data_IF_378832313158
#
_entry.id   IF_378832313158
#
_cell.length_a   1.000
_cell.length_b   1.000
_cell.length_c   1.000
_cell.angle_alpha   90.00
_cell.angle_beta   90.00
_cell.angle_gamma   90.00
#
_symmetry.space_group_name_H-M   'P 1'
#
loop_
_entity.id
_entity.type
_entity.pdbx_description
1 polymer ?
#
# COMPACT_ATOMS: atom_id res chain seq x y z
N UNK A 1 7.87 0.47 -7.74
CA UNK A 1 9.09 -0.34 -7.66
C UNK A 1 9.15 -0.43 -6.02
N UNK A 2 9.27 -1.69 -5.41
CA UNK A 2 9.39 -2.23 -4.05
C UNK A 2 10.40 -2.61 -4.05
N UNK A 3 11.38 -2.34 -2.89
CA UNK A 3 13.12 -2.44 -2.62
C UNK A 3 12.70 -3.56 -1.70
N UNK A 4 13.81 -4.71 -1.77
CA UNK A 4 13.85 -5.53 -0.52
C UNK A 4 14.94 -5.48 0.35
N UNK A 5 15.01 -5.33 1.23
CA UNK A 5 16.45 -5.76 2.18
C UNK A 5 16.38 -7.04 3.19
N UNK A 6 17.52 -7.39 3.75
CA UNK A 6 17.71 -8.50 4.58
C UNK A 6 18.00 -7.54 6.13
N UNK A 7 17.24 -7.19 6.99
CA UNK A 7 17.63 -6.67 8.08
C UNK A 7 17.98 -7.86 9.08
N UNK A 8 19.05 -7.39 9.67
CA UNK A 8 19.50 -8.73 11.13
C UNK A 8 19.27 -8.04 12.53
N UNK A 9 18.27 -8.01 12.94
CA UNK A 9 17.96 -7.83 14.19
C UNK A 9 17.79 -8.87 15.44
N UNK A 10 18.62 -8.43 16.83
CA UNK A 10 18.06 -9.33 17.85
C UNK A 10 18.69 -10.64 17.89
N UNK A 11 19.17 -11.29 16.57
CA UNK A 11 20.04 -12.53 16.24
C UNK A 11 18.95 -13.07 14.94
N UNK A 12 17.92 -12.63 15.05
CA UNK A 12 17.25 -13.02 13.59
C UNK A 12 17.09 -12.39 12.35
N UNK A 13 17.18 -12.80 11.59
CA UNK A 13 17.01 -12.13 9.92
C UNK A 13 15.35 -12.03 9.29
N UNK A 14 15.15 -11.15 8.88
CA UNK A 14 14.24 -10.73 8.38
C UNK A 14 14.48 -10.01 6.88
N UNK A 15 13.27 -10.09 5.92
CA UNK A 15 12.97 -9.60 4.81
C UNK A 15 12.29 -8.21 5.15
N UNK A 16 12.37 -7.08 4.50
CA UNK A 16 11.86 -5.58 5.14
C UNK A 16 11.94 -5.12 3.59
N UNK A 17 10.53 -4.21 2.89
CA UNK A 17 10.11 -3.92 1.66
C UNK A 17 11.20 -2.40 2.76
N UNK A 18 12.48 -2.25 1.82
CA UNK A 18 13.14 -0.77 2.04
C UNK A 18 12.48 0.29 1.65
N UNK A 19 11.99 0.26 0.77
CA UNK A 19 11.54 1.64 0.15
C UNK A 19 10.62 1.51 -1.19
N UNK A 20 9.56 2.17 -1.06
CA UNK A 20 8.34 2.10 -2.35
C UNK A 20 8.62 3.33 -3.13
N UNK A 21 8.73 3.12 -4.38
CA UNK A 21 9.60 3.90 -5.08
C UNK A 21 8.02 3.85 -6.39
N UNK A 22 7.59 4.63 -6.55
CA UNK A 22 6.95 5.59 -8.33
C UNK A 22 7.66 5.60 -9.56
N UNK A 23 7.91 5.00 -10.35
CA UNK A 23 8.28 5.23 -11.61
C UNK A 23 7.53 6.36 -12.31
N UNK A 24 7.62 7.97 -12.71
CA UNK A 24 6.81 8.61 -13.03
C UNK A 24 7.19 9.49 -14.79
N UNK A 25 6.92 9.40 -15.57
CA UNK A 25 7.60 9.94 -16.61
C UNK A 25 7.31 11.15 -16.49
N UNK A 26 8.54 12.10 -17.14
CA UNK A 26 8.58 13.66 -16.91
C UNK A 26 9.07 14.02 -18.09
N UNK A 27 9.22 15.22 -18.69
CA UNK A 27 9.47 15.89 -19.49
C UNK A 27 10.83 15.85 -20.08
N UNK A 28 11.83 15.31 -19.21
CA UNK A 28 13.43 14.90 -19.62
C UNK A 28 13.27 13.48 -19.62
N UNK A 29 12.32 12.64 -18.99
CA UNK A 29 12.30 11.10 -19.09
C UNK A 29 12.17 10.37 -17.63
N UNK A 30 12.31 9.11 -17.73
CA UNK A 30 11.78 8.92 -15.98
C UNK A 30 11.95 9.24 -14.77
N UNK A 31 11.32 9.71 -13.97
CA UNK A 31 11.80 10.22 -12.92
C UNK A 31 11.75 8.98 -11.62
N UNK A 32 11.84 9.36 -10.62
CA UNK A 32 11.86 8.05 -9.25
C UNK A 32 11.05 8.87 -8.13
N UNK A 33 9.91 8.40 -7.92
CA UNK A 33 9.44 9.59 -6.89
C UNK A 33 9.17 8.35 -5.09
N UNK A 34 10.14 8.31 -4.22
CA UNK A 34 9.99 7.16 -2.62
C UNK A 34 8.66 8.27 -2.27
N UNK A 35 7.48 6.76 -2.00
CA UNK A 35 6.23 7.42 -1.31
C UNK A 35 6.64 6.95 -0.29
N UNK A 36 7.35 5.58 0.35
CA UNK A 36 7.36 5.31 1.52
C UNK A 36 8.85 4.20 1.42
N UNK A 37 9.59 4.51 2.75
CA UNK A 37 11.01 3.93 3.21
C UNK A 37 10.67 3.14 4.68
N UNK A 38 11.45 2.19 4.90
CA UNK A 38 11.48 1.37 6.03
C UNK A 38 12.42 1.83 6.86
N UNK A 39 12.29 2.47 8.23
CA UNK A 39 13.03 2.77 9.64
C UNK A 39 13.58 1.72 10.49
N UNK A 40 14.83 0.98 10.10
CA UNK A 40 15.52 0.66 10.74
C UNK A 40 15.42 0.71 12.58
N UNK A 41 15.61 1.34 12.83
CA UNK A 41 15.44 2.19 14.06
C UNK A 41 14.53 2.25 14.56
N UNK A 42 13.15 2.66 14.15
CA UNK A 42 11.94 2.78 14.53
C UNK A 42 11.38 1.63 14.36
N UNK A 43 11.69 0.68 13.58
CA UNK A 43 11.41 -0.51 13.01
C UNK A 43 9.73 -0.51 12.36
N UNK A 44 9.24 0.71 11.88
CA UNK A 44 8.11 1.32 11.23
C UNK A 44 8.73 2.18 10.13
N UNK A 45 7.82 1.95 9.21
CA UNK A 45 7.80 2.49 7.71
C UNK A 45 7.41 4.05 8.00
N UNK A 46 8.14 5.30 6.91
CA UNK A 46 8.17 6.01 7.10
C UNK A 46 7.56 7.20 5.22
N UNK A 47 6.34 7.96 5.56
CA UNK A 47 5.85 7.79 6.28
C UNK A 47 4.56 7.04 6.69
N UNK A 48 4.19 7.02 8.47
CA UNK A 48 3.66 6.25 9.16
C UNK A 48 1.59 6.40 8.56
N UNK A 49 1.55 7.36 7.77
CA UNK A 49 0.21 7.52 7.56
C UNK A 49 -0.39 7.26 6.34
N UNK A 50 -1.79 6.67 5.66
CA UNK A 50 -1.83 6.94 4.45
C UNK A 50 -2.33 7.95 3.97
N UNK A 51 -2.78 9.14 4.69
CA UNK A 51 -2.50 10.43 4.29
C UNK A 51 -1.26 10.92 3.40
N UNK A 52 -0.14 10.62 4.30
CA UNK A 52 0.90 11.42 3.66
C UNK A 52 1.20 10.36 2.57
N UNK A 53 0.89 8.78 2.67
CA UNK A 53 1.57 8.19 0.99
C UNK A 53 0.54 8.62 0.42
N UNK A 54 -0.95 9.28 0.38
CA UNK A 54 -1.87 9.29 -0.87
C UNK A 54 -1.21 10.91 -1.16
N UNK A 55 -1.58 12.10 -0.12
CA UNK A 55 -0.50 13.15 -0.81
C UNK A 55 1.06 13.05 -1.44
N UNK A 56 1.96 12.03 -1.11
CA UNK A 56 3.30 12.01 -1.86
C UNK A 56 2.78 10.58 -3.07
N UNK A 57 1.71 10.45 -3.71
CA UNK A 57 1.80 9.44 -4.55
C UNK A 57 1.11 10.20 -5.66
N UNK A 58 1.80 10.14 -7.05
CA UNK A 58 1.58 10.76 -8.29
C UNK A 58 0.92 9.79 -9.42
N UNK A 59 0.70 8.69 -8.97
CA UNK A 59 0.20 7.70 -9.45
C UNK A 59 -1.38 7.35 -8.97
N UNK A 60 -1.56 7.17 -7.71
CA UNK A 60 -3.06 7.13 -7.19
C UNK A 60 -4.01 8.38 -7.52
N UNK A 61 -3.26 10.00 -7.04
CA UNK A 61 -4.10 11.23 -7.72
C UNK A 61 -4.02 11.20 -9.81
N UNK A 62 -3.67 10.33 -10.17
CA UNK A 62 -4.17 9.90 -11.27
C UNK A 62 -5.39 8.94 -11.30
N UNK A 63 -5.30 7.69 -10.87
CA UNK A 63 -5.78 6.68 -10.50
C UNK A 63 -7.35 6.54 -9.72
N UNK A 64 -7.26 7.94 -8.99
CA UNK A 64 -8.40 8.40 -8.32
C UNK A 64 -9.38 9.29 -9.34
N UNK A 65 -8.66 9.88 -10.28
CA UNK A 65 -9.41 10.68 -11.15
C UNK A 65 -10.01 9.48 -12.59
N UNK A 66 -9.26 8.44 -12.67
CA UNK A 66 -10.07 8.22 -13.64
C UNK A 66 -10.90 6.73 -13.13
N UNK A 67 -10.64 6.34 -12.11
CA UNK A 67 -11.55 5.36 -11.32
C UNK A 67 -12.72 5.75 -10.77
N UNK A 68 -13.28 7.51 -10.54
CA UNK A 68 -13.78 7.81 -10.20
C UNK A 68 -14.28 8.21 -8.41
N UNK A 69 -12.92 7.38 -7.78
CA UNK A 69 -12.66 7.24 -6.49
C UNK A 69 -13.59 8.68 -5.81
N UNK A 70 -14.47 8.48 -5.39
CA UNK A 70 -14.46 9.89 -4.98
C UNK A 70 -13.83 10.03 -3.38
N UNK A 71 -13.66 9.31 -2.49
CA UNK A 71 -12.89 9.48 -1.30
C UNK A 71 -11.80 8.58 -1.43
N UNK A 72 -10.41 8.68 -1.80
CA UNK A 72 -9.51 8.09 -1.77
C UNK A 72 -9.31 7.03 -0.62
N UNK A 73 -9.11 8.39 0.75
CA UNK A 73 -8.82 8.05 1.91
C UNK A 73 -9.26 6.89 2.58
N UNK A 74 -10.45 6.88 2.33
CA UNK A 74 -11.81 6.25 2.79
C UNK A 74 -11.47 4.96 1.95
N UNK A 75 -11.39 5.30 0.75
CA UNK A 75 -11.21 3.94 -0.32
C UNK A 75 -10.02 2.89 0.53
N UNK A 76 -9.25 3.40 0.87
CA UNK A 76 -7.70 3.07 1.17
C UNK A 76 -7.91 2.52 2.45
N UNK A 77 -9.07 2.98 3.22
CA UNK A 77 -8.85 2.61 4.51
C UNK A 77 -10.04 1.47 4.50
N UNK A 78 -10.32 1.25 3.83
CA UNK A 78 -11.61 -0.01 3.22
C UNK A 78 -10.46 -1.15 3.22
N UNK A 79 -9.43 -0.92 2.02
CA UNK A 79 -8.45 -2.07 1.95
C UNK A 79 -7.69 -2.54 2.99
N UNK A 80 -7.14 -1.22 3.62
CA UNK A 80 -6.72 -1.74 5.28
C UNK A 80 -7.32 -2.91 5.81
N UNK A 81 -8.29 -2.26 6.59
CA UNK A 81 -9.38 -2.88 6.71
C UNK A 81 -9.57 -4.50 6.63
N UNK A 82 -9.53 -4.95 5.27
CA UNK A 82 -9.30 -6.38 4.92
C UNK A 82 -8.12 -7.05 5.57
N UNK A 83 -7.06 -6.30 4.75
CA UNK A 83 -5.89 -6.88 5.23
C UNK A 83 -5.74 -7.12 7.07
N UNK A 84 -6.18 -6.21 7.41
CA UNK A 84 -6.22 -6.33 8.76
C UNK A 84 -6.84 -7.74 9.88
N UNK A 85 -7.98 -7.88 8.66
CA UNK A 85 -9.38 -9.30 8.83
C UNK A 85 -8.31 -10.61 8.69
N UNK A 86 -7.61 -10.05 7.32
CA UNK A 86 -6.78 -11.17 7.26
C UNK A 86 -5.65 -11.79 8.10
N UNK A 87 -4.68 -10.97 8.86
CA UNK A 87 -4.25 -10.71 10.42
C UNK A 87 -4.66 -11.24 11.05
N UNK A 88 -5.76 -11.00 11.53
CA UNK A 88 -6.37 -11.17 12.60
C UNK A 88 -7.25 -12.48 12.71
N UNK A 89 -7.79 -12.77 11.23
CA UNK A 89 -7.88 -14.29 10.87
C UNK A 89 -6.68 -15.14 11.07
N UNK A 90 -5.86 -14.92 10.76
CA UNK A 90 -4.52 -15.71 10.74
C UNK A 90 -4.70 -16.38 9.15
N UNK A 91 -5.11 -15.84 8.66
CA UNK A 91 -5.23 -16.22 6.69
C UNK A 91 -4.02 -15.85 6.35
N UNK A 92 -3.24 -17.10 6.32
CA UNK A 92 -1.76 -17.46 5.67
C UNK A 92 -1.72 -18.20 4.28
N UNK A 93 -3.12 -18.83 3.56
CA UNK A 93 -2.81 -19.55 2.38
C UNK A 93 -3.49 -18.24 1.28
N UNK A 94 -3.52 -18.49 -0.17
CA UNK A 94 -4.15 -18.12 -0.64
C UNK A 94 -5.71 -17.79 -0.71
N UNK A 95 -5.80 -18.84 -0.83
CA UNK A 95 -7.41 -19.35 -0.70
C UNK A 95 -8.05 -18.30 0.34
N UNK A 96 -7.39 -18.27 1.51
CA UNK A 96 -7.95 -17.83 2.75
C UNK A 96 -8.08 -16.27 2.25
N UNK A 97 -6.77 -15.68 2.28
CA UNK A 97 -6.66 -14.17 1.88
C UNK A 97 -7.52 -13.52 0.53
N UNK A 98 -7.77 -14.31 -0.52
CA UNK A 98 -8.58 -13.92 -1.72
C UNK A 98 -10.28 -14.52 -1.16
N UNK A 99 -10.57 -15.06 -0.20
CA UNK A 99 -12.13 -15.63 0.57
C UNK A 99 -12.40 -14.15 1.32
N UNK A 100 -11.25 -13.60 1.63
CA UNK A 100 -11.79 -12.68 2.23
C UNK A 100 -11.65 -10.73 1.56
N UNK A 101 -10.12 -10.49 0.95
CA UNK A 101 -10.05 -9.49 -0.20
C UNK A 101 -11.12 -9.21 -1.25
N UNK A 102 -11.76 -10.51 -1.84
CA UNK A 102 -12.84 -10.74 -3.10
C UNK A 102 -14.37 -10.03 -2.15
N UNK A 103 -14.43 -9.67 -1.34
CA UNK A 103 -15.56 -9.07 -0.34
C UNK A 103 -15.30 -7.27 -1.12
N UNK A 104 -14.28 -6.88 -0.98
CA UNK A 104 -14.20 -5.73 -1.37
C UNK A 104 -15.17 -5.27 -2.83
N UNK A 105 -14.84 -6.35 -3.93
CA UNK A 105 -15.25 -6.08 -5.23
C UNK A 105 -16.42 -6.78 -5.13
N UNK A 106 -17.46 -7.17 -3.96
CA UNK A 106 -18.54 -8.63 -4.59
C UNK A 106 -19.52 -7.18 -4.02
N UNK A 107 -19.08 -6.02 -3.23
CA UNK A 107 -20.09 -5.28 -2.43
C UNK A 107 -20.58 -4.41 -3.58
N UNK A 108 -19.65 -3.95 -4.74
CA UNK A 108 -20.00 -2.38 -5.66
C UNK A 108 -19.75 -1.33 -5.03
N UNK A 109 -18.48 -1.02 -5.81
CA UNK A 109 -18.25 0.37 -4.94
C UNK A 109 -19.29 1.37 -5.32
N UNK A 110 -19.85 1.83 -3.98
CA UNK A 110 -20.87 2.73 -3.74
C UNK A 110 -21.24 4.00 -4.57
N UNK A 111 -19.63 4.09 -5.24
CA UNK A 111 -19.16 5.56 -5.44
C UNK A 111 -19.71 5.38 -7.60
N UNK A 112 -20.53 4.22 -7.23
CA UNK A 112 -20.74 4.44 -9.05
C UNK A 112 -22.47 4.28 -9.20
N UNK A 113 -22.67 3.91 -7.83
CA UNK A 113 -24.37 4.59 -7.88
C UNK A 113 -24.85 5.93 -7.72
#
# INVERSE_FOLDING_TARGET
MINVQKVKSGGRISRKASAITEVVQEGGGPGLFEIARYDPDGEAFLPGSAKEIIKKSRHLGRATRFLGIGDLEEDMGRRMALLEECVRKKARRIDEVFGIISKYYEVGDPART
#
